data_IF_777041547716
#
_entry.id   IF_777041547716
#
_cell.length_a   1.000
_cell.length_b   1.000
_cell.length_c   1.000
_cell.angle_alpha   90.00
_cell.angle_beta   90.00
_cell.angle_gamma   90.00
#
_symmetry.space_group_name_H-M   'P 1'
#
loop_
_entity.id
_entity.type
_entity.pdbx_description
1 polymer ?
#
# COMPACT_ATOMS: atom_id res chain seq x y z
N UNK A 1 50.58 17.77 -41.37
CA UNK A 1 50.51 16.78 -40.44
C UNK A 1 51.84 16.92 -39.38
N UNK A 2 51.39 17.85 -38.81
CA UNK A 2 52.53 17.76 -37.13
C UNK A 2 51.42 18.14 -36.32
N UNK A 3 51.29 17.86 -34.94
CA UNK A 3 50.22 18.41 -33.74
C UNK A 3 49.28 18.03 -33.59
N UNK A 4 49.09 16.79 -32.88
CA UNK A 4 48.57 16.15 -32.29
C UNK A 4 48.54 15.14 -31.39
N UNK A 5 49.48 15.34 -30.72
CA UNK A 5 50.86 14.43 -29.42
C UNK A 5 50.77 15.12 -28.12
N UNK A 6 50.53 16.31 -28.08
CA UNK A 6 50.99 17.33 -26.85
C UNK A 6 49.61 17.79 -25.85
N UNK A 7 48.54 16.86 -26.38
CA UNK A 7 48.17 17.25 -25.01
C UNK A 7 47.30 15.98 -24.09
N UNK A 8 48.37 15.45 -23.95
CA UNK A 8 48.04 13.57 -23.08
C UNK A 8 48.81 13.58 -21.90
N UNK A 9 49.46 14.65 -21.51
CA UNK A 9 50.45 14.97 -20.32
C UNK A 9 50.41 15.76 -19.19
N UNK A 10 49.25 16.22 -18.97
CA UNK A 10 48.84 17.13 -18.11
C UNK A 10 47.55 16.84 -17.07
N UNK A 11 46.86 15.77 -16.89
CA UNK A 11 46.25 15.84 -16.17
C UNK A 11 45.87 14.54 -14.57
N UNK A 12 47.27 14.45 -14.56
CA UNK A 12 47.51 13.78 -13.35
C UNK A 12 47.92 14.36 -12.24
N UNK A 13 47.28 14.81 -10.86
CA UNK A 13 47.48 14.86 -9.96
C UNK A 13 46.09 16.05 -9.14
N UNK A 14 45.73 15.03 -8.70
CA UNK A 14 45.04 16.23 -7.66
C UNK A 14 43.87 15.07 -7.60
N UNK A 15 43.86 15.11 -5.92
CA UNK A 15 42.22 14.57 -4.85
C UNK A 15 41.99 12.71 -5.08
N UNK A 16 41.78 12.37 -3.92
CA UNK A 16 41.10 11.22 -3.88
C UNK A 16 40.34 11.63 -3.38
N UNK A 17 38.59 11.54 -3.49
CA UNK A 17 37.32 11.42 -2.42
C UNK A 17 37.69 10.99 -1.66
N UNK A 18 37.60 11.68 -0.22
CA UNK A 18 36.99 11.30 0.66
C UNK A 18 35.72 10.39 0.44
N UNK A 19 35.71 9.51 1.44
CA UNK A 19 34.77 8.10 1.98
C UNK A 19 33.91 9.30 2.56
N UNK A 20 32.62 9.89 1.66
CA UNK A 20 31.36 10.17 2.62
C UNK A 20 31.08 9.08 2.91
N UNK A 21 30.46 8.33 3.52
CA UNK A 21 29.51 7.51 3.93
C UNK A 21 27.98 8.09 3.61
N UNK A 22 27.05 7.45 2.95
CA UNK A 22 26.03 7.92 2.90
C UNK A 22 25.06 7.07 4.15
N UNK A 23 24.47 7.39 4.74
CA UNK A 23 24.02 6.42 6.28
C UNK A 23 22.26 6.20 5.45
N UNK A 24 22.83 4.89 4.77
CA UNK A 24 21.81 3.92 4.25
C UNK A 24 21.97 2.69 6.18
N UNK A 25 21.29 3.71 6.65
CA UNK A 25 20.58 2.70 7.88
C UNK A 25 19.28 2.43 8.95
N UNK A 26 18.25 2.50 8.46
CA UNK A 26 17.70 2.79 9.55
C UNK A 26 17.48 1.16 10.10
N UNK A 27 18.07 1.08 10.77
CA UNK A 27 17.76 -0.88 11.01
C UNK A 27 17.07 -1.32 11.61
N UNK A 28 15.98 -1.97 11.15
CA UNK A 28 14.97 -2.88 11.81
C UNK A 28 15.62 -3.29 13.02
N UNK A 29 15.12 -2.70 14.33
CA UNK A 29 15.56 -3.76 15.20
C UNK A 29 15.30 -5.09 15.36
N UNK A 30 15.69 -6.21 15.03
CA UNK A 30 15.41 -7.48 15.04
C UNK A 30 15.39 -7.81 16.22
N UNK A 31 14.26 -7.93 17.15
CA UNK A 31 14.01 -8.33 18.48
C UNK A 31 13.99 -10.03 18.57
N UNK A 32 15.40 -10.49 18.95
CA UNK A 32 15.69 -11.71 19.02
C UNK A 32 15.28 -12.21 20.03
N UNK A 33 14.61 -11.92 20.66
CA UNK A 33 14.13 -12.67 21.97
C UNK A 33 12.13 -12.95 22.11
N UNK A 34 11.98 -13.22 20.69
CA UNK A 34 10.34 -13.64 20.77
C UNK A 34 10.67 -14.87 18.94
N UNK A 35 10.59 -16.09 19.04
CA UNK A 35 10.78 -16.62 17.47
C UNK A 35 8.93 -16.62 16.78
N UNK A 36 8.80 -15.55 17.31
CA UNK A 36 7.91 -15.43 16.08
C UNK A 36 7.68 -13.84 15.29
N UNK A 37 8.23 -14.06 14.23
CA UNK A 37 8.65 -12.72 13.42
C UNK A 37 7.15 -12.25 13.33
N UNK A 38 6.57 -10.97 13.65
CA UNK A 38 5.39 -10.35 13.98
C UNK A 38 5.50 -9.55 12.62
N UNK A 39 5.01 -10.00 11.41
CA UNK A 39 4.72 -9.63 10.35
C UNK A 39 3.63 -8.92 10.02
N UNK A 40 3.58 -7.80 9.94
CA UNK A 40 2.99 -6.63 9.83
C UNK A 40 2.43 -6.73 8.18
N UNK A 41 1.47 -5.67 8.14
CA UNK A 41 0.89 -5.34 6.32
C UNK A 41 2.08 -4.24 6.87
N UNK A 42 2.64 -4.27 5.08
CA UNK A 42 3.24 -2.67 4.92
C UNK A 42 3.45 -2.33 3.62
N UNK A 43 3.01 -0.87 4.01
CA UNK A 43 2.24 0.05 3.10
C UNK A 43 4.18 1.25 2.48
N UNK A 44 3.99 0.65 1.15
CA UNK A 44 5.55 1.64 0.61
C UNK A 44 4.66 2.50 -0.41
N UNK A 45 5.38 3.82 0.18
CA UNK A 45 5.06 4.36 -1.64
C UNK A 45 5.83 4.36 -2.44
N UNK A 46 5.85 4.56 -3.53
CA UNK A 46 6.35 4.28 -4.64
C UNK A 46 6.42 5.32 -5.47
N UNK A 47 5.47 6.30 -5.47
CA UNK A 47 5.45 7.74 -5.71
C UNK A 47 4.46 8.70 -4.99
N UNK A 48 4.47 9.80 -4.58
CA UNK A 48 3.81 10.70 -4.08
C UNK A 48 3.57 12.05 -4.24
N UNK A 49 3.50 12.58 -5.40
CA UNK A 49 3.25 13.69 -6.11
C UNK A 49 2.07 13.55 -7.05
N UNK A 50 1.58 14.55 -7.08
CA UNK A 50 0.35 15.15 -8.00
C UNK A 50 0.80 15.24 -9.46
N UNK A 51 -0.04 14.94 -10.27
CA UNK A 51 -0.17 15.31 -12.14
C UNK A 51 1.32 14.93 -12.55
N UNK A 52 2.67 15.47 -11.89
CA UNK A 52 3.37 14.99 -13.16
C UNK A 52 4.45 14.64 -11.82
N UNK A 53 5.72 14.06 -12.14
CA UNK A 53 6.47 13.95 -11.40
C UNK A 53 7.49 14.63 -10.89
N UNK A 54 8.57 14.68 -9.76
CA UNK A 54 9.85 15.84 -9.52
C UNK A 54 10.63 15.07 -9.53
N UNK A 55 11.92 15.69 -9.40
CA UNK A 55 13.27 15.13 -9.14
C UNK A 55 13.08 14.18 -7.87
N UNK A 56 12.23 14.50 -6.56
CA UNK A 56 12.50 13.68 -5.70
C UNK A 56 11.16 12.67 -5.27
N UNK A 57 10.16 13.19 -5.97
CA UNK A 57 9.00 12.64 -5.76
C UNK A 57 8.46 12.04 -7.93
N UNK A 58 7.69 10.66 -7.47
CA UNK A 58 7.16 9.94 -8.61
C UNK A 58 5.51 10.01 -8.19
N UNK A 59 5.21 10.19 -9.78
CA UNK A 59 3.39 10.13 -9.72
C UNK A 59 2.89 9.11 -8.82
N UNK A 60 1.54 9.01 -8.30
CA UNK A 60 1.19 7.86 -7.66
C UNK A 60 1.62 6.46 -8.19
N UNK A 61 1.61 5.93 -6.95
CA UNK A 61 1.81 4.43 -6.43
C UNK A 61 1.87 3.95 -5.39
N UNK A 62 1.12 3.19 -4.65
CA UNK A 62 1.51 2.55 -3.12
C UNK A 62 1.07 1.11 -3.18
N UNK A 63 2.16 0.65 -2.98
CA UNK A 63 2.00 -1.15 -2.80
C UNK A 63 2.03 -1.48 -1.01
N UNK A 64 0.87 -2.39 -1.01
CA UNK A 64 0.99 -2.99 0.50
C UNK A 64 1.44 -4.34 0.13
N UNK A 65 2.02 -4.62 0.60
CA UNK A 65 2.86 -6.28 1.15
C UNK A 65 2.04 -6.50 2.07
N UNK A 66 1.91 -7.75 1.69
CA UNK A 66 1.54 -8.94 1.81
C UNK A 66 2.47 -10.14 3.12
N UNK A 67 3.17 -10.45 3.46
CA UNK A 67 4.73 -10.67 3.84
C UNK A 67 4.24 -11.96 4.03
N UNK A 68 3.16 -12.63 4.85
CA UNK A 68 2.50 -14.11 5.06
C UNK A 68 2.48 -14.77 3.73
N UNK A 69 1.57 -14.13 2.61
CA UNK A 69 1.53 -14.89 1.54
C UNK A 69 2.68 -14.65 0.62
N UNK A 70 3.31 -13.39 0.64
CA UNK A 70 4.42 -13.40 -0.56
C UNK A 70 3.80 -12.62 -1.84
N UNK A 71 2.73 -11.60 -1.26
CA UNK A 71 1.92 -10.80 -1.96
C UNK A 71 1.98 -9.24 -2.25
N UNK A 72 2.33 -8.77 -3.50
CA UNK A 72 1.96 -7.20 -3.44
C UNK A 72 0.62 -6.85 -4.39
N UNK A 73 -0.11 -5.67 -3.59
CA UNK A 73 -0.79 -5.18 -3.95
C UNK A 73 -1.15 -4.01 -4.48
N UNK A 74 -1.23 -3.13 -5.53
CA UNK A 74 -1.02 -2.36 -5.93
C UNK A 74 -2.18 -1.29 -6.03
N UNK A 75 -1.99 -0.07 -5.57
CA UNK A 75 -2.96 1.24 -5.53
C UNK A 75 -2.15 2.44 -6.67
N UNK A 76 -2.59 2.48 -7.50
CA UNK A 76 -2.34 3.54 -8.73
C UNK A 76 -1.20 2.86 -9.15
N UNK A 77 -0.71 2.79 -10.85
CA UNK A 77 0.14 2.82 -11.36
C UNK A 77 0.48 3.95 -12.00
N UNK A 78 1.50 4.97 -12.11
CA UNK A 78 1.51 6.10 -12.82
C UNK A 78 2.85 5.60 -13.36
N UNK A 79 3.20 6.95 -14.54
CA UNK A 79 4.80 7.03 -15.21
C UNK A 79 5.60 5.96 -14.04
N UNK A 80 6.51 5.61 -14.56
CA UNK A 80 7.55 5.76 -13.86
C UNK A 80 7.62 4.27 -12.56
N UNK A 81 6.63 3.83 -12.51
CA UNK A 81 6.32 3.26 -11.49
C UNK A 81 7.39 1.43 -11.76
N UNK A 82 7.35 1.44 -12.86
CA UNK A 82 8.54 0.03 -13.34
C UNK A 82 9.77 0.25 -12.71
N UNK A 83 10.63 1.06 -12.94
CA UNK A 83 11.93 2.42 -12.32
C UNK A 83 11.41 2.28 -10.55
N UNK A 84 10.37 2.53 -9.95
CA UNK A 84 10.29 2.66 -8.97
C UNK A 84 10.55 1.12 -8.15
N UNK A 85 10.18 0.07 -8.79
CA UNK A 85 10.08 -1.60 -8.52
C UNK A 85 11.54 -1.62 -8.70
N UNK A 86 12.08 -1.08 -9.71
CA UNK A 86 13.11 -1.88 -9.67
C UNK A 86 14.34 -0.93 -8.41
N UNK A 87 13.82 -0.15 -8.01
CA UNK A 87 14.86 0.61 -7.03
C UNK A 87 14.30 0.32 -5.41
N UNK A 88 12.87 -0.49 -5.80
CA UNK A 88 12.68 -1.20 -3.82
C UNK A 88 13.09 -2.79 -4.04
N UNK A 89 13.26 -3.46 -2.80
CA UNK A 89 13.30 -4.69 -2.82
C UNK A 89 12.24 -5.30 -3.43
N UNK A 90 11.06 -5.13 -4.19
CA UNK A 90 9.98 -5.92 -4.65
C UNK A 90 10.46 -6.48 -6.06
N UNK A 91 9.56 -7.86 -6.03
CA UNK A 91 9.42 -8.37 -7.06
C UNK A 91 8.46 -8.19 -7.92
N UNK A 92 8.48 -8.07 -9.36
CA UNK A 92 7.55 -7.79 -10.12
C UNK A 92 6.35 -9.00 -10.11
N UNK A 93 6.93 -10.38 -9.67
CA UNK A 93 6.68 -11.24 -9.61
C UNK A 93 5.34 -12.09 -8.57
N UNK A 94 5.57 -10.67 -7.27
CA UNK A 94 5.04 -10.63 -6.22
C UNK A 94 3.05 -9.87 -6.55
N UNK A 95 3.68 -9.05 -7.54
CA UNK A 95 2.00 -8.44 -7.74
C UNK A 95 0.98 -9.72 -8.29
N UNK A 96 -0.05 -9.10 -7.22
CA UNK A 96 -1.18 -10.67 -7.85
C UNK A 96 -2.13 -9.83 -8.14
N UNK A 97 -2.60 -8.11 -7.18
CA UNK A 97 -4.38 -6.99 -7.49
C UNK A 97 -3.30 -5.95 -7.67
N UNK A 98 -4.18 -5.28 -8.94
CA UNK A 98 -4.18 -3.69 -9.02
C UNK A 98 -4.86 -3.12 -9.33
N UNK A 99 -5.01 -2.10 -7.92
CA UNK A 99 -6.63 -1.68 -7.88
C UNK A 99 -6.29 -0.10 -8.40
N UNK A 100 -6.78 0.18 -9.42
CA UNK A 100 -6.59 1.97 -10.18
C UNK A 100 -8.03 2.78 -9.64
N UNK A 101 -7.62 3.45 -9.45
CA UNK A 101 -8.69 4.89 -8.56
C UNK A 101 -9.46 5.30 -9.61
N UNK A 102 -8.48 6.34 -10.86
CA UNK A 102 -9.48 6.38 -12.25
C UNK A 102 -8.57 6.33 -13.17
N UNK A 103 -8.84 7.41 -14.34
CA UNK A 103 -8.05 6.69 -15.56
C UNK A 103 -7.22 8.18 -15.82
N UNK A 104 -6.95 9.51 -14.79
CA UNK A 104 -5.93 9.72 -15.08
C UNK A 104 -4.49 9.60 -15.28
N UNK A 105 -3.25 9.96 -15.78
CA UNK A 105 -2.63 9.33 -16.35
C UNK A 105 -1.44 9.32 -15.52
N UNK A 106 -1.25 9.63 -14.32
CA UNK A 106 -0.38 9.94 -13.01
C UNK A 106 -0.95 8.80 -12.39
N UNK A 107 -1.91 8.35 -12.56
CA UNK A 107 -2.69 6.72 -11.55
C UNK A 107 -2.47 5.58 -12.87
N UNK A 108 -2.26 5.83 -14.07
CA UNK A 108 -2.12 4.72 -15.05
C UNK A 108 -1.01 4.01 -16.20
N UNK A 109 -0.44 5.70 -16.50
CA UNK A 109 0.48 5.37 -17.73
C UNK A 109 2.25 4.83 -17.77
N UNK A 110 1.69 4.04 -15.78
CA UNK A 110 2.73 3.36 -15.68
C UNK A 110 2.03 1.50 -15.86
N UNK A 111 1.00 0.98 -16.27
CA UNK A 111 0.50 0.22 -16.07
C UNK A 111 1.16 -0.74 -16.89
N UNK A 112 1.24 -0.39 -18.15
CA UNK A 112 1.72 -1.28 -19.10
C UNK A 112 3.06 -1.69 -19.06
N UNK A 113 3.66 -0.68 -18.72
CA UNK A 113 5.21 -1.14 -18.87
C UNK A 113 5.43 -2.14 -17.27
N UNK A 114 4.88 -1.77 -16.32
CA UNK A 114 4.97 -2.54 -15.23
C UNK A 114 4.49 -4.27 -15.23
N UNK A 115 3.72 -4.25 -16.06
CA UNK A 115 2.83 -5.08 -16.51
C UNK A 115 3.88 -6.51 -17.82
N UNK A 116 4.61 -5.79 -18.55
CA UNK A 116 5.47 -5.93 -19.46
C UNK A 116 6.56 -6.57 -18.57
N UNK A 117 7.11 -6.64 -17.77
CA UNK A 117 8.11 -6.57 -16.46
C UNK A 117 7.56 -7.91 -15.93
N UNK A 118 6.14 -8.12 -14.87
CA UNK A 118 5.60 -8.90 -14.83
C UNK A 118 5.73 -10.00 -15.68
N UNK A 119 5.15 -10.10 -16.65
CA UNK A 119 5.86 -11.35 -18.09
C UNK A 119 7.20 -12.28 -17.99
N UNK A 120 7.82 -10.77 -18.06
CA UNK A 120 9.62 -10.91 -18.50
C UNK A 120 10.13 -11.75 -16.97
N UNK A 121 9.53 -11.65 -15.65
CA UNK A 121 9.84 -12.05 -14.25
C UNK A 121 9.40 -13.60 -14.11
N UNK A 122 9.24 -14.31 -15.06
CA UNK A 122 9.58 -15.90 -15.75
C UNK A 122 8.95 -16.82 -14.96
N UNK A 123 7.97 -16.06 -14.14
CA UNK A 123 6.64 -16.84 -12.78
C UNK A 123 5.57 -17.72 -13.52
N UNK A 124 5.65 -19.39 -13.86
CA UNK A 124 4.68 -19.76 -14.17
C UNK A 124 3.35 -19.84 -14.31
N UNK A 125 3.56 -19.34 -12.46
CA UNK A 125 2.19 -19.04 -11.90
C UNK A 125 1.68 -17.77 -11.61
N UNK A 126 2.21 -16.89 -12.52
CA UNK A 126 2.28 -15.37 -12.26
C UNK A 126 0.41 -14.89 -12.69
N UNK A 127 -0.38 -14.50 -11.87
CA UNK A 127 -1.49 -14.09 -12.44
C UNK A 127 -2.21 -12.70 -11.61
N UNK A 128 -2.43 -11.52 -12.39
CA UNK A 128 -2.78 -10.53 -12.09
C UNK A 128 -4.12 -10.19 -12.17
N UNK A 129 -5.46 -10.04 -11.28
CA UNK A 129 -6.22 -8.90 -11.35
C UNK A 129 -6.18 -7.84 -11.58
N UNK A 130 -6.98 -6.91 -11.89
CA UNK A 130 -6.74 -5.75 -12.20
C UNK A 130 -8.41 -4.92 -11.71
N UNK A 131 -8.55 -4.12 -10.82
CA UNK A 131 -9.95 -3.77 -10.58
C UNK A 131 -9.74 -2.19 -10.98
N UNK A 132 -10.95 -1.67 -11.59
CA UNK A 132 -10.49 -0.52 -11.81
C UNK A 132 -12.25 0.14 -12.37
N UNK A 133 -11.75 1.72 -12.67
CA UNK A 133 -13.08 2.41 -13.10
C UNK A 133 -13.06 1.54 -15.19
N UNK A 134 -14.55 1.71 -15.54
CA UNK A 134 -15.26 1.64 -16.58
C UNK A 134 -13.72 2.18 -17.36
N UNK A 135 -13.76 1.57 -18.45
CA UNK A 135 -12.71 2.21 -19.98
C UNK A 135 -11.74 1.53 -19.68
N UNK A 136 -10.94 0.87 -18.07
CA UNK A 136 -9.40 0.67 -18.11
C UNK A 136 -9.47 -0.58 -19.10
N UNK A 137 -9.69 -1.27 -19.36
CA UNK A 137 -9.82 -2.78 -20.15
C UNK A 137 -9.74 -2.09 -21.44
N UNK A 138 -10.04 -1.15 -21.37
CA UNK A 138 -10.45 -0.71 -23.13
C UNK A 138 -8.76 0.14 -23.39
N UNK A 139 -8.59 0.95 -22.58
CA UNK A 139 -7.41 1.37 -22.68
C UNK A 139 -6.20 0.25 -22.67
N UNK A 140 -6.05 -0.74 -21.84
CA UNK A 140 -5.26 -1.65 -21.71
C UNK A 140 -5.45 -2.77 -23.36
N UNK A 141 -6.62 -2.67 -23.92
CA UNK A 141 -6.86 -3.73 -25.05
C UNK A 141 -6.06 -2.76 -25.90
N UNK A 142 -6.28 -1.32 -26.31
CA UNK A 142 -5.80 -0.78 -26.98
C UNK A 142 -4.00 -0.12 -27.01
N UNK A 143 -3.63 -0.13 -25.43
CA UNK A 143 -2.02 -0.01 -25.67
C UNK A 143 -1.46 -1.00 -26.31
N UNK A 144 -2.14 -2.49 -25.98
CA UNK A 144 -1.80 -3.49 -26.46
C UNK A 144 -2.13 -4.22 -28.02
N UNK A 145 -3.20 -3.62 -28.28
CA UNK A 145 -3.17 -3.68 -30.12
C UNK A 145 -2.20 -2.91 -30.73
N UNK A 146 -2.09 -1.38 -30.26
CA UNK A 146 -1.42 -0.93 -31.03
C UNK A 146 0.42 -0.63 -30.73
N UNK A 147 0.93 -1.14 -29.48
CA UNK A 147 2.38 -1.79 -29.18
C UNK A 147 2.75 -3.10 -29.29
N UNK A 148 1.39 -3.55 -30.06
CA UNK A 148 1.85 -5.53 -30.31
C UNK A 148 2.50 -6.31 -29.14
N UNK A 149 2.12 -6.06 -28.05
CA UNK A 149 2.77 -6.03 -27.10
C UNK A 149 1.59 -7.57 -26.11
N UNK A 150 2.72 -8.74 -25.98
CA UNK A 150 1.94 -9.83 -25.79
C UNK A 150 2.02 -10.29 -24.16
N UNK A 151 1.29 -10.36 -23.34
CA UNK A 151 1.29 -10.84 -21.98
C UNK A 151 1.68 -12.42 -21.56
N UNK A 152 3.05 -13.06 -21.32
CA UNK A 152 2.62 -14.82 -20.65
C UNK A 152 2.04 -14.95 -20.11
N UNK A 153 1.33 -14.15 -19.26
CA UNK A 153 0.82 -14.58 -18.01
C UNK A 153 -0.93 -14.30 -17.93
N UNK A 154 -1.83 -14.68 -17.71
CA UNK A 154 -2.81 -14.41 -17.38
C UNK A 154 -3.32 -12.76 -16.73
N UNK A 155 -3.84 -11.80 -17.14
CA UNK A 155 -4.42 -10.68 -16.61
C UNK A 155 -5.94 -10.56 -17.39
N UNK A 156 -6.51 -10.49 -16.12
CA UNK A 156 -7.97 -10.33 -15.94
C UNK A 156 -8.43 -8.93 -15.35
N UNK A 157 -9.31 -8.26 -15.87
CA UNK A 157 -9.74 -6.96 -15.62
C UNK A 157 -11.18 -6.94 -15.23
N UNK A 158 -11.58 -6.43 -13.92
CA UNK A 158 -12.43 -5.98 -13.39
C UNK A 158 -13.25 -4.50 -13.27
N UNK A 159 -14.09 -3.80 -13.68
CA UNK A 159 -14.70 -2.74 -13.85
C UNK A 159 -15.29 -2.84 -12.35
N UNK A 160 -15.15 -1.88 -11.17
CA UNK A 160 -15.68 -1.81 -9.97
C UNK A 160 -16.75 -0.95 -10.25
N UNK A 161 -17.63 -1.17 -9.07
CA UNK A 161 -18.91 -0.41 -9.01
C UNK A 161 -18.87 -0.43 -7.06
N UNK A 162 -19.20 0.55 -6.60
CA UNK A 162 -19.34 1.23 -4.82
C UNK A 162 -20.13 -0.21 -4.46
N UNK A 163 -19.39 -0.47 -3.45
CA UNK A 163 -19.21 -1.96 -2.56
C UNK A 163 -18.17 -2.83 -2.68
N UNK A 164 -18.51 -4.16 -2.49
CA UNK A 164 -17.52 -4.86 -2.06
C UNK A 164 -17.03 -5.50 -3.65
N UNK A 165 -15.72 -5.40 -3.65
CA UNK A 165 -14.60 -5.34 -4.82
C UNK A 165 -13.71 -7.11 -5.12
N UNK A 166 -13.58 -7.19 -4.22
CA UNK A 166 -12.86 -8.97 -3.56
C UNK A 166 -13.13 -8.84 -2.23
N UNK A 167 -12.88 -10.25 -2.41
CA UNK A 167 -12.88 -11.20 -0.33
C UNK A 167 -12.66 -12.39 -1.06
N UNK A 168 -11.51 -12.67 -0.01
CA UNK A 168 -11.47 -14.46 0.26
C UNK A 168 -10.96 -14.64 1.85
N UNK A 169 -10.64 -15.60 2.37
CA UNK A 169 -10.63 -16.07 3.67
C UNK A 169 -10.31 -15.17 4.47
N UNK A 170 -8.87 -14.10 3.96
CA UNK A 170 -8.23 -13.50 5.04
C UNK A 170 -8.78 -12.12 4.44
N UNK A 171 -8.96 -11.70 3.58
CA UNK A 171 -8.94 -10.09 3.22
C UNK A 171 -10.27 -9.78 2.60
N UNK A 172 -10.97 -8.76 3.39
CA UNK A 172 -12.31 -8.15 2.22
C UNK A 172 -11.84 -6.69 1.56
N UNK A 173 -12.01 -6.58 0.07
CA UNK A 173 -11.77 -4.97 -0.68
C UNK A 173 -12.80 -4.32 -0.32
N UNK A 174 -13.19 -3.03 -0.37
CA UNK A 174 -14.82 -2.19 -0.69
C UNK A 174 -13.89 -1.56 -1.63
N UNK A 175 -15.05 -0.22 -2.29
CA UNK A 175 -14.45 0.53 -3.09
C UNK A 175 -15.68 1.67 -2.42
N UNK A 176 -16.10 3.29 -2.59
CA UNK A 176 -16.67 3.63 -2.76
C UNK A 176 -16.06 5.29 -3.78
N UNK A 177 -17.35 5.45 -4.42
CA UNK A 177 -16.89 6.69 -5.39
C UNK A 177 -16.93 7.85 -5.15
N UNK A 178 -15.56 8.70 -5.20
CA UNK A 178 -15.27 10.00 -4.81
C UNK A 178 -15.71 11.20 -5.64
N UNK A 179 -15.35 12.16 -5.22
CA UNK A 179 -16.02 13.98 -5.68
C UNK A 179 -14.70 13.95 -6.53
N UNK A 180 -14.34 13.81 -7.54
CA UNK A 180 -13.39 14.38 -8.33
C UNK A 180 -14.07 14.38 -10.09
N UNK A 181 -12.90 14.96 -10.60
CA UNK A 181 -13.49 15.57 -12.36
C UNK A 181 -13.54 14.30 -13.25
N UNK A 182 -13.51 12.84 -12.86
CA UNK A 182 -13.79 11.99 -13.46
C UNK A 182 -13.98 10.82 -12.44
N UNK A 183 -14.61 9.78 -12.93
CA UNK A 183 -15.40 8.68 -11.48
C UNK A 183 -13.82 8.36 -11.32
N UNK A 184 -14.03 8.81 -9.80
CA UNK A 184 -12.62 7.71 -8.49
C UNK A 184 -13.09 7.38 -7.80
N UNK A 185 -12.78 6.31 -7.72
CA UNK A 185 -13.02 5.21 -6.65
C UNK A 185 -11.44 5.31 -5.26
N UNK A 186 -12.25 5.56 -4.09
CA UNK A 186 -11.70 5.12 -2.94
C UNK A 186 -11.42 3.61 -2.86
N UNK A 187 -10.80 3.33 -2.21
CA UNK A 187 -10.40 1.59 -1.48
C UNK A 187 -10.28 1.56 -0.57
N UNK A 188 -11.05 0.34 0.48
CA UNK A 188 -10.54 0.42 1.62
C UNK A 188 -10.69 -1.19 1.35
N UNK A 189 -8.83 -1.53 2.67
CA UNK A 189 -8.98 -3.44 2.46
C UNK A 189 -9.41 -3.53 4.06
N UNK A 190 -9.74 -4.33 4.55
CA UNK A 190 -10.15 -4.90 5.96
C UNK A 190 -9.30 -6.28 6.19
N UNK A 191 -8.51 -6.48 6.84
CA UNK A 191 -7.74 -7.89 7.21
C UNK A 191 -8.83 -8.28 7.70
N UNK A 192 -9.38 -9.67 7.52
CA UNK A 192 -10.35 -10.50 8.33
C UNK A 192 -9.76 -10.72 10.31
N UNK A 193 -10.63 -11.17 10.96
CA UNK A 193 -10.32 -11.29 12.23
C UNK A 193 -9.94 -13.13 12.22
N UNK A 194 -8.97 -13.83 13.47
CA UNK A 194 -8.41 -14.32 12.86
C UNK A 194 -8.59 -15.18 14.48
N UNK A 195 -8.66 -16.74 14.32
CA UNK A 195 -8.21 -17.28 16.06
C UNK A 195 -7.07 -16.86 15.89
N UNK A 196 -7.05 -16.90 17.46
CA UNK A 196 -5.72 -16.40 18.16
C UNK A 196 -4.86 -17.63 18.40
N UNK A 197 -3.82 -17.80 19.10
CA UNK A 197 -2.46 -18.80 18.89
C UNK A 197 -3.27 -20.70 19.15
N UNK A 198 -3.48 -21.55 18.09
CA UNK A 198 -4.06 -22.37 19.30
C UNK A 198 -3.23 -23.54 19.75
N UNK A 199 -3.58 -23.55 21.37
CA UNK A 199 -2.68 -23.93 22.32
C UNK A 199 -2.96 -26.03 22.10
N UNK A 200 -1.49 -25.53 21.32
CA UNK A 200 -1.18 -27.15 21.08
C UNK A 200 -0.79 -28.57 22.13
N UNK A 201 -0.66 -27.56 23.79
CA UNK A 201 -0.08 -28.49 24.87
C UNK A 201 -1.67 -28.76 25.50
N UNK A 202 -2.36 -27.98 25.39
CA UNK A 202 -4.08 -28.06 26.00
C UNK A 202 -4.47 -29.33 25.00
N UNK A 203 -4.34 -29.12 23.56
CA UNK A 203 -5.24 -29.98 22.86
C UNK A 203 -4.59 -31.23 23.14
N UNK A 204 -3.30 -31.94 23.24
CA UNK A 204 -2.26 -32.50 23.82
C UNK A 204 -3.00 -33.45 24.83
N UNK A 205 -3.36 -32.35 25.86
CA UNK A 205 -3.82 -33.23 27.68
C UNK A 205 -5.05 -33.21 27.28
N UNK A 206 -6.05 -33.08 26.25
CA UNK A 206 -7.11 -33.96 26.16
C UNK A 206 -7.14 -34.85 24.92
N UNK A 207 -6.11 -35.61 24.58
CA UNK A 207 -5.84 -36.72 23.86
C UNK A 207 -6.54 -36.50 22.84
N UNK A 208 -6.11 -35.13 22.07
CA UNK A 208 -6.21 -35.08 20.75
C UNK A 208 -4.86 -35.49 20.14
N UNK A 209 -5.07 -36.44 18.86
CA UNK A 209 -3.55 -36.68 18.43
C UNK A 209 -3.77 -35.53 17.56
N UNK A 210 -2.04 -35.42 17.23
CA UNK A 210 -2.05 -34.68 16.08
C UNK A 210 -2.33 -34.72 14.48
N UNK A 211 -2.78 -33.32 13.49
CA UNK A 211 -3.22 -34.49 12.79
C UNK A 211 -4.04 -33.41 12.32
N UNK A 212 -4.48 -33.69 10.45
CA UNK A 212 -5.48 -32.61 9.98
C UNK A 212 -6.85 -31.93 10.95
N UNK A 213 -6.90 -32.44 12.16
CA UNK A 213 -7.95 -32.06 12.97
C UNK A 213 -7.54 -31.03 13.56
N UNK A 214 -6.19 -30.52 14.09
CA UNK A 214 -4.90 -29.56 14.51
C UNK A 214 -5.71 -28.19 13.41
N UNK A 215 -5.83 -28.61 12.40
CA UNK A 215 -6.26 -27.44 11.23
C UNK A 215 -8.02 -27.05 11.81
N UNK A 216 -8.27 -27.90 12.06
CA UNK A 216 -10.08 -27.21 11.97
C UNK A 216 -10.16 -26.53 13.02
N UNK A 217 -9.41 -27.09 14.11
CA UNK A 217 -9.36 -26.81 15.58
C UNK A 217 -8.85 -25.53 15.83
N UNK A 218 -7.98 -25.26 15.26
CA UNK A 218 -7.22 -24.25 14.86
C UNK A 218 -8.01 -22.84 14.22
N UNK A 219 -8.60 -23.14 12.90
CA UNK A 219 -9.98 -22.35 12.51
C UNK A 219 -11.25 -22.11 13.40
N UNK A 220 -11.25 -22.45 14.83
CA UNK A 220 -12.17 -22.50 15.33
C UNK A 220 -13.13 -23.08 15.27
N UNK A 221 -13.29 -24.26 14.11
CA UNK A 221 -14.28 -25.51 13.79
C UNK A 221 -14.92 -26.49 15.14
N UNK A 222 -16.17 -26.59 15.04
CA UNK A 222 -16.45 -28.02 16.51
C UNK A 222 -16.08 -28.93 15.42
N UNK A 223 -15.26 -30.30 16.19
CA UNK A 223 -14.59 -31.82 15.86
C UNK A 223 -15.36 -32.52 16.90
N UNK A 224 -16.12 -33.68 16.24
CA UNK A 224 -15.82 -34.92 16.87
C UNK A 224 -15.11 -35.77 17.12
N UNK A 225 -14.43 -36.02 17.98
CA UNK A 225 -13.45 -37.18 18.33
C UNK A 225 -14.03 -38.36 18.18
N UNK A 226 -13.16 -39.30 17.79
CA UNK A 226 -13.63 -41.19 18.08
C UNK A 226 -14.33 -41.67 18.84
N UNK A 227 -13.93 -40.92 20.14
CA UNK A 227 -14.84 -40.99 21.41
C UNK A 227 -16.07 -40.68 21.73
N UNK A 228 -16.11 -39.85 20.76
CA UNK A 228 -17.93 -39.34 20.82
C UNK A 228 -17.48 -37.59 21.51
N UNK A 229 -16.53 -37.42 22.06
CA UNK A 229 -16.43 -35.88 22.61
C UNK A 229 -16.31 -34.70 21.40
N UNK A 230 -17.59 -33.61 21.48
CA UNK A 230 -17.26 -32.73 20.42
C UNK A 230 -16.50 -31.88 21.26
N UNK A 231 -14.96 -30.90 20.70
CA UNK A 231 -14.35 -30.61 20.57
C UNK A 231 -14.61 -28.76 20.16
N UNK A 232 -14.56 -27.94 21.01
CA UNK A 232 -14.60 -26.64 19.74
C UNK A 232 -13.76 -26.24 20.13
N UNK A 233 -12.88 -25.62 18.54
CA UNK A 233 -11.49 -25.09 18.29
C UNK A 233 -11.43 -24.23 19.05
N UNK A 234 -12.55 -22.98 19.06
CA UNK A 234 -12.54 -21.87 19.65
C UNK A 234 -11.82 -22.42 21.59
N UNK A 235 -12.33 -22.83 22.16
CA UNK A 235 -11.59 -22.94 23.11
C UNK A 235 -10.02 -23.48 23.50
N UNK A 236 -9.77 -23.54 22.26
CA UNK A 236 -8.42 -24.11 22.35
C UNK A 236 -7.05 -23.14 21.53
N UNK A 237 -8.08 -21.84 21.04
CA UNK A 237 -7.34 -20.77 20.59
C UNK A 237 -7.11 -19.84 21.50
N UNK A 238 -6.40 -18.93 21.80
CA UNK A 238 -6.11 -17.85 22.06
C UNK A 238 -7.40 -16.37 21.64
N UNK A 239 -7.14 -15.88 22.44
CA UNK A 239 -7.75 -14.33 21.86
C UNK A 239 -8.23 -14.12 20.35
N UNK A 240 -9.23 -14.17 20.05
CA UNK A 240 -8.99 -13.72 18.60
C UNK A 240 -7.99 -12.00 17.97
N UNK A 241 -7.43 -12.27 17.07
CA UNK A 241 -6.81 -11.70 16.30
C UNK A 241 -7.67 -10.78 15.76
N UNK A 242 -7.74 -9.66 16.20
CA UNK A 242 -8.25 -8.58 15.19
C UNK A 242 -7.56 -8.19 13.92
N UNK A 243 -8.39 -8.20 13.12
CA UNK A 243 -7.53 -7.51 11.54
C UNK A 243 -7.36 -5.99 11.38
N UNK A 244 -6.34 -5.77 10.69
CA UNK A 244 -5.84 -4.53 10.22
C UNK A 244 -6.68 -3.80 9.31
N UNK A 245 -6.91 -2.51 9.18
CA UNK A 245 -7.59 -2.39 8.03
C UNK A 245 -6.62 -0.50 7.49
N UNK A 246 -6.97 -0.46 6.03
CA UNK A 246 -6.50 0.75 5.81
C UNK A 246 -7.61 1.51 4.63
N UNK A 247 -7.78 2.58 4.33
CA UNK A 247 -8.53 3.30 3.25
C UNK A 247 -7.32 4.18 2.69
N UNK A 248 -7.21 3.91 1.34
CA UNK A 248 -6.71 4.95 0.29
C UNK A 248 -8.08 5.64 -0.62
N UNK A 249 -8.04 6.79 -0.36
CA UNK A 249 -8.91 8.15 -0.62
C UNK A 249 -8.06 9.04 -1.52
N UNK A 250 -7.56 8.78 -3.03
CA UNK A 250 -6.43 9.81 -3.14
C UNK A 250 -7.66 10.26 -4.72
N UNK A 251 -6.99 12.25 -5.09
CA UNK A 251 -8.06 12.18 -5.71
C UNK A 251 -9.51 12.73 -5.89
N UNK A 252 -10.06 13.47 -4.56
CA UNK A 252 -11.18 13.94 -4.42
C UNK A 252 -11.09 15.21 -3.26
N UNK A 253 -11.99 15.99 -3.81
CA UNK A 253 -12.45 17.07 -2.79
C UNK A 253 -12.85 16.10 -1.51
N UNK A 254 -13.23 17.24 -0.44
CA UNK A 254 -13.63 16.54 0.97
C UNK A 254 -15.04 15.90 0.65
N UNK A 255 -15.30 14.87 0.70
CA UNK A 255 -17.13 14.28 0.74
C UNK A 255 -16.75 13.32 1.60
N UNK A 256 -18.42 12.93 2.28
CA UNK A 256 -19.03 12.41 3.13
C UNK A 256 -18.56 10.83 2.80
N UNK A 257 -18.28 10.36 1.59
CA UNK A 257 -17.90 8.90 0.86
C UNK A 257 -16.83 8.38 1.61
N UNK A 258 -15.57 9.75 1.74
CA UNK A 258 -14.49 9.40 1.82
C UNK A 258 -14.73 9.18 3.14
N UNK A 259 -15.09 9.62 4.15
CA UNK A 259 -14.89 9.78 5.56
C UNK A 259 -15.66 8.07 6.31
N UNK A 260 -17.12 7.95 5.21
CA UNK A 260 -17.42 6.64 5.41
C UNK A 260 -16.75 5.59 4.82
N UNK A 261 -16.03 5.53 4.30
CA UNK A 261 -15.06 4.58 3.70
C UNK A 261 -14.07 4.36 4.80
N UNK A 262 -13.44 5.30 5.30
CA UNK A 262 -12.22 5.23 6.12
C UNK A 262 -12.91 5.24 7.43
N UNK A 263 -14.18 5.00 7.69
CA UNK A 263 -14.40 4.87 9.52
C UNK A 263 -13.94 3.66 10.32
N UNK A 264 -13.09 4.15 10.99
CA UNK A 264 -12.41 3.58 11.87
C UNK A 264 -11.33 2.53 11.74
N UNK A 265 -10.51 2.94 10.14
CA UNK A 265 -9.36 1.94 9.87
C UNK A 265 -8.46 2.39 10.65
N UNK A 266 -6.87 1.74 10.27
CA UNK A 266 -6.05 1.64 11.26
C UNK A 266 -5.26 2.89 10.89
N UNK A 267 -5.22 2.85 9.37
CA UNK A 267 -4.83 4.10 8.51
C UNK A 267 -5.37 4.49 7.08
N UNK A 268 -5.62 5.17 7.56
CA UNK A 268 -6.11 6.51 6.44
C UNK A 268 -4.73 6.88 5.46
N UNK A 269 -4.73 6.42 4.18
CA UNK A 269 -3.80 6.67 2.75
C UNK A 269 -4.71 8.40 2.33
N UNK A 270 -4.89 9.26 2.51
CA UNK A 270 -5.33 10.51 1.56
C UNK A 270 -4.54 11.80 0.94
N UNK A 271 -5.39 11.88 -0.65
CA UNK A 271 -4.34 13.49 -0.59
C UNK A 271 -4.20 14.52 0.02
N UNK A 272 -3.40 15.39 -0.23
CA UNK A 272 -3.39 16.77 0.31
C UNK A 272 -2.28 17.36 -0.81
N UNK A 273 -2.61 17.86 -1.71
CA UNK A 273 -2.60 18.14 -2.86
C UNK A 273 -2.62 19.60 -2.84
N UNK A 274 -2.76 20.53 -2.05
CA UNK A 274 -3.62 21.76 -1.88
C UNK A 274 -2.93 22.01 -0.25
N UNK A 275 -2.01 23.24 0.12
CA UNK A 275 -2.00 23.48 1.03
C UNK A 275 -3.57 24.20 1.67
N UNK A 276 -4.03 24.88 2.80
CA UNK A 276 -5.25 25.61 3.18
C UNK A 276 -5.35 27.04 2.49
N UNK A 277 -4.59 27.33 2.33
CA UNK A 277 -4.59 28.80 1.73
C UNK A 277 -5.42 28.61 0.37
N UNK A 278 -4.94 27.76 -0.34
CA UNK A 278 -5.03 27.28 -1.54
C UNK A 278 -6.69 26.50 -1.87
N UNK A 279 -7.11 26.21 -0.69
CA UNK A 279 -8.88 25.28 -0.83
C UNK A 279 -9.53 26.02 -1.93
N UNK A 280 -9.93 27.32 -2.35
CA UNK A 280 -10.70 27.64 -3.54
C UNK A 280 -10.05 26.58 -4.78
N UNK A 281 -9.15 27.05 -5.08
CA UNK A 281 -8.35 25.98 -6.16
C UNK A 281 -8.68 24.38 -5.90
N UNK A 282 -8.38 24.46 -4.49
CA UNK A 282 -8.56 22.52 -4.26
C UNK A 282 -9.88 22.52 -4.90
N UNK A 283 -11.14 23.06 -4.59
CA UNK A 283 -12.24 22.69 -4.76
C UNK A 283 -12.40 22.99 -6.29
N UNK A 284 -12.06 23.85 -6.86
CA UNK A 284 -12.18 24.27 -8.50
C UNK A 284 -11.69 23.02 -9.06
N UNK A 285 -10.72 22.22 -8.65
CA UNK A 285 -9.81 21.60 -9.16
C UNK A 285 -10.41 20.21 -8.29
N UNK A 286 -11.56 19.99 -7.79
CA UNK A 286 -11.80 18.85 -6.97
C UNK A 286 -10.52 17.74 -6.40
N UNK A 287 -9.99 18.47 -5.57
CA UNK A 287 -8.59 17.98 -5.20
C UNK A 287 -9.13 18.78 -3.35
N UNK A 288 -8.63 17.69 -2.27
CA UNK A 288 -8.20 18.19 -1.14
C UNK A 288 -7.45 19.16 -0.52
N UNK A 289 -7.06 19.83 0.24
CA UNK A 289 -6.17 20.78 1.33
C UNK A 289 -5.78 19.65 2.15
N UNK A 290 -4.38 19.95 2.61
CA UNK A 290 -3.70 19.19 3.94
C UNK A 290 -5.04 19.33 5.08
N UNK A 291 -5.82 20.14 5.25
CA UNK A 291 -6.85 20.49 6.43
C UNK A 291 -7.89 19.36 6.17
N UNK A 292 -8.53 19.37 4.73
CA UNK A 292 -9.32 18.85 4.59
C UNK A 292 -9.50 17.51 4.83
N UNK A 293 -8.30 16.89 4.16
CA UNK A 293 -7.67 15.38 4.22
C UNK A 293 -7.48 14.93 5.70
N UNK A 294 -6.79 16.09 7.00
CA UNK A 294 -6.86 15.66 8.26
C UNK A 294 -8.73 16.03 8.88
N UNK A 295 -9.61 16.53 8.56
CA UNK A 295 -10.74 16.70 8.63
C UNK A 295 -11.60 15.48 8.39
N UNK A 296 -10.84 15.02 7.44
CA UNK A 296 -11.95 13.64 7.04
C UNK A 296 -10.89 12.14 7.99
N UNK A 297 -9.67 12.54 8.22
CA UNK A 297 -9.06 11.29 9.01
C UNK A 297 -10.28 11.54 10.51
N UNK A 298 -9.89 12.94 11.09
CA UNK A 298 -10.82 13.28 12.26
C UNK A 298 -12.60 12.53 12.27
N UNK A 299 -13.35 12.65 10.88
CA UNK A 299 -14.55 12.41 11.07
C UNK A 299 -14.75 10.97 10.77
N UNK A 300 -13.77 10.22 9.92
CA UNK A 300 -13.44 8.82 10.15
C UNK A 300 -13.02 8.26 11.51
N UNK A 301 -12.74 8.88 12.43
CA UNK A 301 -11.81 8.05 13.69
C UNK A 301 -10.94 7.52 13.03
N UNK A 302 -10.43 7.38 12.19
CA UNK A 302 -9.03 7.00 11.47
C UNK A 302 -7.85 6.58 13.06
N UNK A 303 -7.00 5.68 12.90
CA UNK A 303 -5.90 5.88 13.76
C UNK A 303 -4.83 6.64 13.37
N UNK A 304 -4.68 7.07 12.12
CA UNK A 304 -2.95 7.55 11.59
C UNK A 304 -3.56 8.05 10.59
N UNK A 305 -3.05 9.43 9.78
CA UNK A 305 -3.32 9.73 8.69
C UNK A 305 -2.07 9.59 7.70
N UNK A 306 -2.04 9.17 6.74
CA UNK A 306 -0.68 9.41 5.91
C UNK A 306 -0.88 9.87 4.72
N UNK A 307 -0.71 11.41 4.74
CA UNK A 307 -0.78 12.47 3.44
C UNK A 307 -0.08 11.82 2.10
N UNK A 308 -0.41 12.03 0.92
CA UNK A 308 0.02 11.58 -0.15
C UNK A 308 -0.02 12.52 -1.30
N UNK A 309 0.15 12.66 -2.49
CA UNK A 309 -0.20 13.21 -4.01
C UNK A 309 -0.34 14.81 -3.92
N UNK A 310 0.85 15.29 -3.18
CA UNK A 310 1.57 16.25 -3.35
C UNK A 310 1.75 17.15 -4.46
N UNK A 311 1.28 18.21 -4.38
CA UNK A 311 1.65 19.06 -5.90
C UNK A 311 2.82 19.89 -5.80
N UNK A 312 3.42 19.90 -7.13
CA UNK A 312 4.95 20.52 -7.00
C UNK A 312 5.08 22.01 -6.96
N UNK A 313 3.96 22.69 -6.55
CA UNK A 313 4.21 23.88 -5.78
C UNK A 313 4.75 24.41 -4.91
N UNK A 314 4.74 22.85 -3.58
CA UNK A 314 5.32 22.82 -2.68
C UNK A 314 6.41 22.92 -2.20
N UNK A 315 7.35 22.57 -3.54
CA UNK A 315 9.01 22.01 -3.85
C UNK A 315 9.53 23.13 -2.38
N UNK A 316 10.85 22.81 -2.20
CA UNK A 316 11.66 23.25 -1.40
C UNK A 316 11.97 24.52 -2.32
N UNK A 317 12.21 25.61 -1.27
CA UNK A 317 12.53 27.25 -1.52
C UNK A 317 11.42 27.82 -1.95
N UNK A 318 10.30 27.03 -2.23
CA UNK A 318 8.65 28.45 -2.22
C UNK A 318 8.12 28.86 -0.96
N UNK A 319 7.30 29.58 -1.22
CA UNK A 319 7.00 30.31 0.36
C UNK A 319 6.24 29.37 0.94
N UNK A 320 5.88 28.67 0.33
CA UNK A 320 5.11 27.15 1.19
C UNK A 320 5.63 26.15 1.03
N UNK A 321 5.71 25.47 2.03
CA UNK A 321 6.42 24.12 1.52
C UNK A 321 5.31 22.59 2.13
N UNK A 322 5.89 21.79 1.77
CA UNK A 322 5.30 20.53 2.89
C UNK A 322 5.56 20.52 3.77
N UNK A 323 6.13 21.23 4.56
CA UNK A 323 6.56 21.27 6.01
C UNK A 323 5.14 22.24 6.86
N UNK A 324 5.12 23.20 6.03
CA UNK A 324 3.51 23.69 6.52
C UNK A 324 2.29 23.24 6.15
N UNK A 325 2.15 22.30 5.05
CA UNK A 325 1.03 21.72 5.13
C UNK A 325 0.56 20.73 5.87
N UNK A 326 1.78 19.39 6.72
CA UNK A 326 2.51 18.93 7.50
C UNK A 326 1.76 19.38 8.52
N UNK A 327 2.06 20.48 9.05
CA UNK A 327 1.75 21.34 9.98
C UNK A 327 0.61 21.51 10.21
N UNK A 328 -0.39 22.19 9.52
CA UNK A 328 -1.86 22.26 9.23
C UNK A 328 -2.88 21.41 9.59
N UNK A 329 -1.99 20.21 8.70
CA UNK A 329 -3.19 18.68 8.99
C UNK A 329 -2.63 17.99 10.76
N UNK A 330 -1.50 18.15 10.94
CA UNK A 330 -1.67 17.85 12.46
C UNK A 330 -2.37 18.99 13.51
N UNK A 331 -2.22 19.66 13.12
CA UNK A 331 -3.36 21.09 13.76
C UNK A 331 -4.79 20.43 14.06
N UNK A 332 -5.01 19.58 13.49
CA UNK A 332 -6.75 19.43 13.30
C UNK A 332 -6.61 17.58 13.63
N UNK A 333 -5.82 16.76 12.99
CA UNK A 333 -5.50 15.53 13.66
C UNK A 333 -4.11 14.85 13.85
N UNK A 334 -3.65 15.21 15.24
CA UNK A 334 -1.92 15.20 15.79
C UNK A 334 -1.17 13.52 14.87
N UNK A 335 -2.30 12.87 15.43
CA UNK A 335 -1.23 11.57 14.12
C UNK A 335 -1.45 11.36 12.42
N UNK A 336 -0.78 12.59 12.26
CA UNK A 336 -0.78 12.80 11.03
C UNK A 336 1.08 12.66 10.21
N UNK A 337 1.36 11.96 9.34
CA UNK A 337 2.45 11.91 8.50
C UNK A 337 2.51 12.19 7.15
N UNK A 338 3.73 12.50 6.44
CA UNK A 338 3.71 12.84 5.51
C UNK A 338 4.29 11.80 4.49
N UNK A 339 4.05 11.28 3.70
CA UNK A 339 4.64 10.24 2.55
C UNK A 339 5.88 10.84 1.74
N UNK A 340 6.74 10.07 1.76
CA UNK A 340 7.92 10.23 0.51
C UNK A 340 8.00 9.02 -0.07
N UNK A 341 8.58 8.85 -1.12
CA UNK A 341 8.87 7.86 -1.91
C UNK A 341 9.64 7.08 -1.29
N UNK A 342 9.76 5.75 -1.46
CA UNK A 342 10.07 4.87 -0.43
C UNK A 342 9.98 4.50 0.64
N UNK A 343 8.74 5.95 1.65
CA UNK A 343 8.99 5.27 2.91
C UNK A 343 7.57 4.18 2.72
N UNK A 344 8.31 3.44 3.97
CA UNK A 344 7.47 1.91 4.21
C UNK A 344 6.68 1.80 5.60
N UNK A 345 5.28 2.17 5.38
CA UNK A 345 4.74 2.24 6.74
C UNK A 345 4.36 0.99 7.60
N UNK A 346 4.51 -0.07 8.71
CA UNK A 346 3.74 -1.12 8.93
C UNK A 346 2.71 -1.05 10.04
N UNK A 347 1.29 -1.75 9.43
CA UNK A 347 0.65 -1.60 10.48
C UNK A 347 0.50 -3.13 11.06
N UNK A 348 0.73 -2.47 12.46
CA UNK A 348 0.70 -3.90 13.31
C UNK A 348 -0.48 -3.99 13.47
N UNK A 349 -0.53 -5.30 14.13
CA UNK A 349 -1.95 -5.84 15.27
C UNK A 349 -1.85 -4.90 16.47
N UNK A 350 -2.86 -4.32 17.07
CA UNK A 350 -2.49 -4.11 18.52
C UNK A 350 -1.69 -5.03 19.31
N UNK A 351 -1.13 -4.87 19.79
CA UNK A 351 -0.46 -6.00 20.84
C UNK A 351 -1.69 -6.05 22.07
N UNK A 352 -2.14 -7.53 21.73
CA UNK A 352 -3.04 -8.14 23.08
C UNK A 352 -1.79 -7.76 23.79
N UNK A 353 -2.45 -6.95 25.03
CA UNK A 353 -1.39 -6.92 26.06
C UNK A 353 -2.07 -8.08 26.67
N UNK A 354 -1.08 -9.10 26.68
CA UNK A 354 -1.20 -10.83 28.19
C UNK A 354 -1.46 -10.22 29.10
N UNK A 355 -3.08 -10.46 29.33
CA UNK A 355 -3.87 -10.37 30.51
C UNK A 355 -2.59 -11.66 30.98
N UNK A 356 -1.67 -11.66 31.27
CA UNK A 356 -0.39 -12.68 32.09
C UNK A 356 -1.38 -12.14 33.41
N UNK A 357 -2.65 -12.62 34.23
CA UNK A 357 -3.25 -13.36 35.10
C UNK A 357 -2.09 -13.63 35.81
N UNK A 358 -1.90 -12.95 37.12
CA UNK A 358 -1.17 -13.23 38.33
C UNK A 358 -1.77 -14.37 38.96
#
# INVERSE_FOLDING_TARGET
>A
MSDLRSLAARALAIASPSSGSHPFNTHVKIDLCSGIRRVGLEITFLGTSSGVPTRSRNVSSVALRLPQRGEIWLFDCGEGTQHQFLRSDFKASQIRRIFITHMHGDHIFGLMGLLASCGLAGNPQQKVDIYGPPKLNDYLQACRRYSQTHFSFPIKVHTVQPGLVYEDDEFKVSCALLEHRVPAHGYRVDEKDRPGRFDVKRARALGIPPGPIYGKLKNGEVVTLPDGRRINGKDLCGPTLTGRSLAYCTDTVFCDRAVELAQGVDVLIHEATFAHQDAEMAYQRLHSTSTMAAQTALLAQAKQLIMTHFSPRYAPGNAIQLADLLAEAQAIFPNTVMARDFDTHTINRPEQTALMAS
#
